data_IF_454313469601
#
_entry.id   IF_454313469601
#
_cell.length_a   1.000
_cell.length_b   1.000
_cell.length_c   1.000
_cell.angle_alpha   90.00
_cell.angle_beta   90.00
_cell.angle_gamma   90.00
#
_symmetry.space_group_name_H-M   'P 1'
#
loop_
_entity.id
_entity.type
_entity.pdbx_description
1 polymer ?
#
# COMPACT_ATOMS: atom_id res chain seq x y z
N UNK A 1 -72.26 12.89 -47.95
CA UNK A 1 -71.09 13.08 -46.58
C UNK A 1 -71.07 11.71 -46.29
N UNK A 2 -69.29 11.24 -46.21
CA UNK A 2 -68.68 10.53 -45.93
C UNK A 2 -67.85 10.36 -44.86
N UNK A 3 -68.19 9.79 -43.73
CA UNK A 3 -67.95 9.93 -42.15
C UNK A 3 -66.16 9.19 -42.11
N UNK A 4 -65.26 9.92 -42.15
CA UNK A 4 -63.95 9.25 -42.13
C UNK A 4 -63.43 9.29 -40.62
N UNK A 5 -63.74 7.92 -40.06
CA UNK A 5 -63.00 7.74 -38.50
C UNK A 5 -61.59 7.76 -38.51
N UNK A 6 -60.87 8.74 -37.67
CA UNK A 6 -58.99 8.83 -37.91
C UNK A 6 -59.26 7.69 -36.54
N UNK A 7 -58.38 6.46 -37.45
CA UNK A 7 -57.47 5.46 -36.25
C UNK A 7 -56.33 6.70 -35.33
N UNK A 8 -56.77 6.45 -34.44
CA UNK A 8 -55.96 7.01 -33.19
C UNK A 8 -54.65 5.97 -32.96
N UNK A 9 -53.65 6.25 -33.16
CA UNK A 9 -52.39 5.65 -33.22
C UNK A 9 -51.76 5.87 -32.06
N UNK A 10 -51.96 5.20 -30.57
CA UNK A 10 -51.08 4.95 -29.63
C UNK A 10 -49.97 5.13 -30.00
N UNK A 11 -49.03 5.88 -29.45
CA UNK A 11 -47.55 5.90 -29.56
C UNK A 11 -47.20 5.38 -27.93
N UNK A 12 -46.91 3.91 -27.79
CA UNK A 12 -46.06 3.20 -27.20
C UNK A 12 -45.00 4.38 -26.13
N UNK A 13 -45.09 4.85 -25.27
CA UNK A 13 -44.07 5.42 -24.51
C UNK A 13 -43.25 4.50 -23.87
N UNK A 14 -41.40 5.48 -24.00
CA UNK A 14 -40.54 4.38 -23.89
C UNK A 14 -40.67 3.47 -22.55
N UNK A 15 -40.46 2.05 -22.38
CA UNK A 15 -40.27 1.18 -21.26
C UNK A 15 -39.05 1.47 -20.52
N UNK A 16 -39.28 2.76 -18.85
CA UNK A 16 -38.11 2.65 -18.09
C UNK A 16 -37.64 1.31 -17.69
N UNK A 17 -36.42 0.62 -18.05
CA UNK A 17 -35.97 -0.79 -18.13
C UNK A 17 -35.52 -0.25 -16.73
N UNK A 18 -35.89 -1.04 -15.64
CA UNK A 18 -35.63 -1.14 -14.31
C UNK A 18 -34.18 -1.55 -13.93
N UNK A 19 -33.23 -0.62 -13.94
CA UNK A 19 -31.77 -1.48 -13.85
C UNK A 19 -31.86 -2.25 -12.46
N UNK A 20 -32.05 -3.92 -11.96
CA UNK A 20 -31.54 -4.48 -11.14
C UNK A 20 -30.71 -4.77 -11.02
N UNK A 21 -30.27 -4.41 -9.09
CA UNK A 21 -29.38 -4.93 -8.53
C UNK A 21 -28.30 -4.98 -9.20
N UNK A 22 -27.50 -4.03 -8.86
CA UNK A 22 -25.92 -3.74 -9.37
C UNK A 22 -24.62 -3.57 -7.97
N UNK A 23 -25.61 -3.41 -7.07
CA UNK A 23 -24.29 -3.19 -5.77
C UNK A 23 -22.99 -4.02 -5.80
N UNK A 24 -22.68 -5.23 -5.63
CA UNK A 24 -22.32 -6.38 -5.75
C UNK A 24 -21.10 -6.94 -7.14
N UNK A 25 -22.45 -6.97 -8.03
CA UNK A 25 -21.35 -7.19 -9.26
C UNK A 25 -20.67 -6.64 -9.55
N UNK A 26 -21.14 -4.86 -9.39
CA UNK A 26 -20.77 -3.92 -10.28
C UNK A 26 -19.30 -3.53 -9.41
N UNK A 27 -19.04 -3.84 -8.21
CA UNK A 27 -17.90 -3.44 -7.49
C UNK A 27 -16.92 -4.46 -7.57
N UNK A 28 -17.32 -6.01 -8.19
CA UNK A 28 -16.37 -7.12 -8.52
C UNK A 28 -15.98 -6.75 -9.70
N UNK A 29 -16.67 -5.89 -11.16
CA UNK A 29 -16.31 -6.05 -12.37
C UNK A 29 -15.56 -4.98 -11.93
N UNK A 30 -15.38 -3.44 -11.54
CA UNK A 30 -14.46 -2.75 -11.16
C UNK A 30 -13.58 -2.85 -10.84
N UNK A 31 -13.36 -3.78 -9.27
CA UNK A 31 -11.99 -4.72 -8.89
C UNK A 31 -11.27 -4.85 -9.81
N UNK A 32 -11.75 -6.16 -10.89
CA UNK A 32 -11.11 -6.39 -11.88
C UNK A 32 -10.59 -5.99 -13.73
N UNK A 33 -11.64 -4.96 -13.53
CA UNK A 33 -10.70 -3.83 -14.56
C UNK A 33 -9.89 -3.15 -13.58
N UNK A 34 -9.63 -2.32 -12.58
CA UNK A 34 -8.68 -1.51 -12.19
C UNK A 34 -7.43 -2.52 -11.95
N UNK A 35 -7.63 -3.83 -11.81
CA UNK A 35 -6.75 -4.78 -11.31
C UNK A 35 -5.73 -4.95 -12.82
N UNK A 36 -7.07 -5.13 -13.71
CA UNK A 36 -6.47 -5.26 -15.03
C UNK A 36 -5.84 -4.03 -16.04
N UNK A 37 -5.88 -3.13 -15.65
CA UNK A 37 -5.39 -1.48 -15.87
C UNK A 37 -4.06 -1.52 -15.33
N UNK A 38 -4.30 -1.57 -13.72
CA UNK A 38 -2.68 -1.86 -12.92
C UNK A 38 -1.98 -2.72 -13.88
N UNK A 39 -2.52 -4.14 -13.65
CA UNK A 39 -1.47 -4.54 -14.80
C UNK A 39 -1.27 -4.69 -16.02
N UNK A 40 -1.40 -3.54 -16.59
CA UNK A 40 -1.32 -2.67 -18.20
C UNK A 40 -0.37 -1.79 -18.05
N UNK A 41 -0.29 -1.61 -16.69
CA UNK A 41 0.88 -0.73 -16.54
C UNK A 41 2.58 -0.95 -15.79
N UNK A 42 2.80 -1.04 -17.07
CA UNK A 42 4.57 -2.09 -16.66
C UNK A 42 5.23 -1.36 -15.61
N UNK A 43 5.18 0.54 -15.60
CA UNK A 43 5.55 1.16 -15.03
C UNK A 43 5.46 0.80 -13.11
N UNK A 44 4.04 0.94 -13.08
CA UNK A 44 3.65 0.90 -11.86
C UNK A 44 3.39 -0.35 -11.29
N UNK A 45 3.29 -1.43 -11.45
CA UNK A 45 3.62 -3.21 -11.51
C UNK A 45 4.96 -3.29 -11.29
N UNK A 46 5.97 -2.72 -12.09
CA UNK A 46 7.07 -3.14 -11.72
C UNK A 46 7.48 -2.49 -10.65
N UNK A 47 7.43 -0.96 -10.30
CA UNK A 47 7.74 -0.24 -9.11
C UNK A 47 6.99 -0.44 -7.69
N UNK A 48 5.84 -1.08 -7.66
CA UNK A 48 5.22 -1.70 -6.94
C UNK A 48 5.34 -3.23 -6.60
N UNK A 49 5.14 -3.94 -7.21
CA UNK A 49 5.70 -5.34 -7.15
C UNK A 49 7.16 -6.34 -7.16
N UNK A 50 7.31 -5.65 -8.32
CA UNK A 50 8.95 -5.99 -8.17
C UNK A 50 10.71 -5.29 -7.78
N UNK A 51 10.07 -4.18 -7.70
CA UNK A 51 11.21 -3.04 -6.93
C UNK A 51 11.97 -3.52 -5.04
N UNK A 52 10.63 -3.89 -4.53
CA UNK A 52 11.40 -4.45 -3.13
C UNK A 52 12.06 -5.58 -3.51
N UNK A 53 11.90 -6.50 -4.46
CA UNK A 53 12.23 -7.91 -4.46
C UNK A 53 13.42 -7.70 -5.02
N UNK A 54 13.46 -6.61 -5.84
CA UNK A 54 15.09 -6.77 -7.01
C UNK A 54 15.78 -5.83 -5.73
N UNK A 55 15.64 -4.78 -4.90
CA UNK A 55 16.08 -4.35 -4.26
C UNK A 55 16.21 -5.46 -2.85
N UNK A 56 16.27 -6.00 -2.25
CA UNK A 56 16.56 -7.52 -1.44
C UNK A 56 17.87 -8.15 -2.54
N UNK A 57 17.38 -8.49 -3.67
CA UNK A 57 18.16 -9.45 -4.71
C UNK A 57 19.47 -8.97 -5.14
N UNK A 58 19.13 -7.11 -5.00
CA UNK A 58 20.19 -6.34 -5.63
C UNK A 58 21.30 -6.15 -4.67
N UNK A 59 20.80 -6.28 -3.49
CA UNK A 59 21.13 -5.29 -2.24
C UNK A 59 22.40 -6.60 -1.66
N UNK A 60 21.60 -8.07 -1.90
CA UNK A 60 22.25 -9.32 -1.59
C UNK A 60 23.19 -9.81 -2.61
N UNK A 61 23.48 -9.27 -3.84
CA UNK A 61 24.40 -9.47 -4.97
C UNK A 61 25.25 -8.76 -5.14
N UNK A 62 25.13 -7.67 -5.04
CA UNK A 62 25.55 -6.39 -5.46
C UNK A 62 26.63 -5.60 -4.25
N UNK A 63 26.12 -6.04 -3.17
CA UNK A 63 27.07 -5.80 -1.72
C UNK A 63 27.55 -6.83 -1.62
N UNK A 64 29.12 -6.96 -1.66
CA UNK A 64 30.02 -7.93 -1.44
C UNK A 64 30.27 -8.38 0.25
N UNK A 65 30.06 -9.43 0.74
CA UNK A 65 29.94 -9.71 2.11
C UNK A 65 28.36 -9.70 3.03
N UNK A 66 26.98 -9.69 1.87
CA UNK A 66 25.97 -9.40 2.52
C UNK A 66 25.44 -11.04 2.46
N UNK A 67 25.66 -11.82 1.97
CA UNK A 67 25.48 -13.10 2.16
C UNK A 67 26.47 -14.43 3.42
N UNK A 68 27.34 -13.45 4.08
CA UNK A 68 27.92 -14.02 4.87
C UNK A 68 27.53 -13.77 6.29
N UNK A 69 27.51 -14.38 7.16
CA UNK A 69 27.07 -14.93 8.49
C UNK A 69 27.80 -13.84 9.36
N UNK A 70 26.86 -12.75 10.04
CA UNK A 70 27.33 -11.74 10.81
C UNK A 70 28.04 -12.42 12.02
N UNK A 71 29.29 -12.12 12.07
CA UNK A 71 30.57 -12.86 13.31
C UNK A 71 30.18 -11.42 14.68
N UNK A 72 30.72 -10.52 13.93
CA UNK A 72 30.75 -9.50 14.68
C UNK A 72 29.91 -8.77 15.67
N UNK A 73 28.73 -8.91 15.44
CA UNK A 73 27.53 -8.66 15.31
C UNK A 73 27.06 -8.60 16.69
N UNK A 74 26.45 -7.61 18.23
CA UNK A 74 25.53 -8.49 19.30
C UNK A 74 24.76 -9.04 19.19
N UNK A 75 23.93 -9.66 19.72
CA UNK A 75 22.72 -10.42 19.69
C UNK A 75 21.65 -9.88 19.74
N UNK A 76 20.67 -9.77 18.45
CA UNK A 76 20.26 -11.04 18.15
C UNK A 76 20.55 -11.09 16.34
N UNK A 77 21.55 -10.22 15.97
CA UNK A 77 22.13 -10.33 14.78
C UNK A 77 23.31 -11.44 14.23
N UNK A 78 23.71 -11.71 15.58
CA UNK A 78 25.03 -12.84 15.31
C UNK A 78 24.18 -13.82 15.07
N UNK A 79 24.88 -14.50 14.04
CA UNK A 79 24.33 -16.00 13.35
C UNK A 79 23.30 -15.67 12.04
N UNK A 80 22.97 -14.39 12.08
CA UNK A 80 22.18 -13.81 10.87
C UNK A 80 22.78 -13.41 9.47
N UNK A 81 22.59 -14.09 8.33
CA UNK A 81 23.10 -13.92 7.14
C UNK A 81 22.81 -12.40 7.02
N UNK A 82 23.33 -11.34 6.35
CA UNK A 82 22.96 -9.69 6.32
C UNK A 82 22.19 -9.81 5.43
N UNK A 83 21.47 -10.47 4.68
CA UNK A 83 20.15 -10.61 3.51
C UNK A 83 19.26 -10.54 4.47
N UNK A 84 18.95 -11.22 5.66
CA UNK A 84 18.12 -11.52 6.55
C UNK A 84 17.31 -10.43 7.28
N UNK A 85 18.44 -9.71 7.49
CA UNK A 85 18.41 -8.56 8.26
C UNK A 85 17.27 -7.39 7.40
N UNK A 86 17.36 -7.24 6.04
CA UNK A 86 16.97 -6.47 5.16
C UNK A 86 15.65 -7.05 4.69
N UNK A 87 15.15 -8.29 5.47
CA UNK A 87 13.80 -8.45 4.70
C UNK A 87 12.62 -7.71 5.51
N UNK A 88 12.70 -7.47 6.40
CA UNK A 88 11.55 -6.46 7.03
C UNK A 88 11.57 -5.16 7.15
N UNK A 89 12.77 -4.57 6.09
CA UNK A 89 12.76 -3.06 5.81
C UNK A 89 12.52 -3.33 4.11
N UNK A 90 12.83 -4.69 3.33
CA UNK A 90 12.19 -4.40 1.86
C UNK A 90 10.18 -4.45 2.16
N UNK A 91 9.56 -5.46 2.90
CA UNK A 91 8.68 -5.34 3.05
C UNK A 91 8.16 -4.01 3.45
N UNK A 92 8.47 -2.96 4.63
CA UNK A 92 8.08 -1.95 4.90
C UNK A 92 8.35 -1.08 3.51
N UNK A 93 9.50 -1.49 3.01
CA UNK A 93 9.40 -0.51 1.44
C UNK A 93 8.57 -0.59 0.77
N UNK A 94 8.19 -1.74 0.38
CA UNK A 94 6.77 -2.29 -0.53
C UNK A 94 5.40 -1.60 -0.26
N UNK A 95 5.48 -1.74 1.55
CA UNK A 95 3.99 -0.60 1.88
C UNK A 95 4.25 0.69 1.58
N UNK A 96 5.71 1.60 1.47
CA UNK A 96 5.78 2.65 1.75
C UNK A 96 5.73 3.41 -0.28
N UNK A 97 6.23 2.20 -0.69
CA UNK A 97 6.13 2.74 -2.33
C UNK A 97 4.50 3.09 -2.84
N UNK A 98 3.62 1.75 -2.12
CA UNK A 98 2.40 2.19 -2.30
C UNK A 98 1.42 2.92 -2.09
N UNK A 99 1.63 3.31 -0.59
CA UNK A 99 1.06 4.57 0.12
C UNK A 99 1.49 5.83 -0.11
N UNK A 100 3.17 6.39 -0.47
CA UNK A 100 2.75 7.45 -0.71
C UNK A 100 3.40 7.67 -1.82
N UNK A 101 3.67 6.78 -3.40
CA UNK A 101 3.65 7.31 -4.46
C UNK A 101 2.82 6.76 -5.54
N UNK A 102 1.76 5.46 -5.54
CA UNK A 102 1.37 4.59 -6.02
C UNK A 102 0.08 5.44 -5.77
N UNK A 103 -0.87 4.95 -4.62
CA UNK A 103 -2.07 4.87 -4.23
C UNK A 103 -2.41 6.76 -4.01
N UNK A 104 -1.75 7.35 -3.64
CA UNK A 104 -2.48 8.95 -3.67
C UNK A 104 -2.48 9.84 -4.71
N UNK A 105 -1.18 9.47 -5.85
CA UNK A 105 -1.30 10.03 -7.65
C UNK A 105 -2.43 9.34 -8.29
N UNK A 106 -2.82 8.48 -7.90
CA UNK A 106 -3.71 7.80 -8.85
C UNK A 106 -4.61 8.42 -7.75
N UNK A 107 -5.70 8.00 -6.69
CA UNK A 107 -6.54 9.28 -6.53
C UNK A 107 -6.61 10.50 -6.70
N UNK A 108 -5.52 11.68 -7.01
CA UNK A 108 -5.49 12.74 -7.38
C UNK A 108 -5.71 12.83 -8.78
N UNK A 109 -5.03 12.12 -9.30
CA UNK A 109 -5.07 11.61 -11.14
C UNK A 109 -7.09 11.68 -11.61
N UNK A 110 -7.82 10.68 -10.37
CA UNK A 110 -8.91 11.09 -11.06
C UNK A 110 -9.65 12.23 -10.20
N UNK A 111 -9.47 12.58 -9.48
CA UNK A 111 -9.86 14.16 -9.49
C UNK A 111 -9.56 14.97 -10.69
N UNK A 112 -8.26 14.72 -10.74
CA UNK A 112 -7.92 16.00 -11.97
C UNK A 112 -8.93 15.98 -13.03
N UNK A 113 -8.96 14.57 -13.64
CA UNK A 113 -9.82 14.10 -14.73
C UNK A 113 -11.12 14.14 -14.92
N UNK A 114 -11.69 14.61 -13.84
CA UNK A 114 -13.10 14.89 -13.13
C UNK A 114 -13.60 13.48 -13.10
N UNK A 115 -13.15 12.53 -12.93
CA UNK A 115 -13.74 11.04 -13.26
C UNK A 115 -14.61 10.82 -11.88
N UNK A 116 -14.59 11.21 -10.37
CA UNK A 116 -15.42 10.99 -9.05
C UNK A 116 -15.99 12.02 -9.83
N UNK A 117 -16.24 12.54 -10.20
CA UNK A 117 -17.79 13.76 -10.59
C UNK A 117 -18.71 13.59 -11.65
N UNK A 118 -17.80 12.56 -12.68
CA UNK A 118 -18.62 11.58 -13.22
C UNK A 118 -19.26 10.60 -12.49
N UNK A 119 -18.52 9.64 -12.37
CA UNK A 119 -19.39 8.77 -11.27
C UNK A 119 -20.34 8.84 -10.13
N UNK A 120 -19.94 10.17 -9.42
CA UNK A 120 -21.43 10.47 -8.91
C UNK A 120 -22.98 11.10 -9.72
N UNK A 121 -22.47 11.42 -10.57
CA UNK A 121 -23.86 10.84 -11.72
C UNK A 121 -24.38 10.05 -12.21
N UNK A 122 -23.68 8.65 -12.03
CA UNK A 122 -24.12 7.14 -11.97
C UNK A 122 -23.98 6.54 -11.33
N UNK A 123 -24.98 5.55 -10.52
CA UNK A 123 -25.74 5.24 -9.62
C UNK A 123 -24.93 4.34 -8.91
N UNK A 124 -24.03 4.14 -9.16
CA UNK A 124 -22.03 3.82 -8.46
C UNK A 124 -22.29 4.36 -7.34
N UNK A 125 -21.72 3.88 -6.09
CA UNK A 125 -21.67 5.11 -4.87
C UNK A 125 -19.99 5.39 -5.09
N UNK A 126 -19.61 6.15 -5.25
CA UNK A 126 -17.96 6.70 -5.05
C UNK A 126 -17.37 6.22 -3.98
N UNK A 127 -18.18 5.80 -2.87
CA UNK A 127 -17.35 5.07 -1.91
C UNK A 127 -16.65 3.61 -1.82
N UNK A 128 -17.82 3.18 -3.32
CA UNK A 128 -17.51 1.29 -3.49
C UNK A 128 -15.88 1.83 -4.52
N UNK A 129 -15.31 2.84 -5.23
CA UNK A 129 -14.70 2.79 -5.63
C UNK A 129 -13.14 2.89 -5.14
N UNK A 130 -13.54 3.55 -3.79
CA UNK A 130 -11.96 4.00 -3.24
C UNK A 130 -11.84 2.51 -2.19
N UNK A 131 -13.12 1.79 -1.96
CA UNK A 131 -12.60 0.88 -0.94
C UNK A 131 -12.17 -0.57 -2.02
N UNK A 132 -12.49 -0.40 -3.16
CA UNK A 132 -12.13 -1.28 -4.37
C UNK A 132 -10.64 -0.88 -4.47
N UNK A 133 -10.11 0.31 -4.52
CA UNK A 133 -8.73 0.59 -4.96
C UNK A 133 -7.62 0.26 -4.10
N UNK A 134 -8.35 0.64 -2.22
CA UNK A 134 -7.61 0.14 -1.35
C UNK A 134 -7.77 -1.00 -1.40
N UNK A 135 -8.63 -1.91 -1.42
CA UNK A 135 -8.37 -3.34 -1.31
C UNK A 135 -7.48 -4.07 -2.55
N UNK A 136 -7.77 -3.42 -3.72
CA UNK A 136 -6.56 -4.05 -4.87
C UNK A 136 -4.78 -3.34 -4.05
N UNK A 137 -5.04 -2.26 -3.75
CA UNK A 137 -3.53 -2.10 -3.49
C UNK A 137 -2.66 -2.69 -1.89
N UNK A 138 -3.82 -3.24 -1.17
CA UNK A 138 -3.49 -3.87 -0.20
C UNK A 138 -3.21 -5.30 -0.72
N UNK A 139 -3.98 -5.78 -1.54
CA UNK A 139 -3.53 -7.31 -2.35
C UNK A 139 -2.43 -6.97 -2.73
N UNK A 140 -1.53 -5.95 -3.42
CA UNK A 140 -0.90 -5.46 -4.12
C UNK A 140 0.74 -6.14 -3.79
N UNK A 141 0.81 -5.38 -2.68
CA UNK A 141 1.46 -5.01 -1.39
C UNK A 141 1.65 -6.16 -0.36
N UNK A 142 0.75 -7.16 -0.16
CA UNK A 142 0.38 -8.14 0.52
C UNK A 142 1.47 -9.88 -0.68
N UNK A 143 0.92 -9.53 -2.23
CA UNK A 143 1.26 -10.10 -3.09
C UNK A 143 2.73 -9.66 -2.75
N UNK A 144 3.74 -8.44 -3.26
CA UNK A 144 5.00 -7.97 -3.43
C UNK A 144 5.65 -8.30 -1.68
N UNK A 145 5.13 -8.44 -1.21
CA UNK A 145 5.95 -9.01 0.27
C UNK A 145 5.79 -10.31 0.28
N UNK A 146 5.01 -11.30 -0.24
CA UNK A 146 4.80 -12.94 -0.52
C UNK A 146 5.95 -13.19 -1.54
N UNK A 147 6.27 -12.22 -2.65
CA UNK A 147 7.30 -12.23 -3.83
C UNK A 147 8.61 -12.10 -3.27
N UNK A 148 8.54 -11.42 -2.15
CA UNK A 148 9.83 -10.49 -1.56
C UNK A 148 10.67 -11.61 -0.63
N UNK A 149 9.73 -12.19 0.40
CA UNK A 149 9.90 -13.40 0.79
C UNK A 149 10.44 -14.25 0.39
N UNK A 150 9.50 -14.87 -0.60
CA UNK A 150 9.42 -16.32 -1.20
C UNK A 150 11.11 -16.29 -2.53
N UNK A 151 11.46 -14.61 -2.70
CA UNK A 151 12.24 -14.83 -3.81
C UNK A 151 13.84 -15.16 -2.74
N UNK A 152 13.57 -13.81 -1.54
CA UNK A 152 14.63 -14.00 -0.68
C UNK A 152 14.97 -15.87 -0.07
N UNK A 153 14.06 -16.55 0.24
CA UNK A 153 13.65 -17.47 0.59
C UNK A 153 14.70 -18.46 0.07
N UNK A 154 14.30 -18.44 -1.70
CA UNK A 154 15.07 -19.60 -2.46
C UNK A 154 16.30 -18.97 -2.80
N UNK A 155 16.44 -17.90 -3.18
CA UNK A 155 18.01 -17.88 -3.33
C UNK A 155 18.74 -17.25 -1.85
N UNK A 156 18.64 -16.98 -0.85
CA UNK A 156 19.47 -16.44 0.77
C UNK A 156 19.13 -17.31 1.55
N UNK A 157 18.16 -18.90 1.75
CA UNK A 157 18.11 -19.23 2.41
C UNK A 157 17.71 -18.69 3.79
N UNK A 158 16.63 -17.67 3.71
CA UNK A 158 15.88 -17.50 4.67
C UNK A 158 15.30 -17.91 6.11
N UNK A 159 16.24 -17.51 6.97
CA UNK A 159 15.66 -18.57 8.69
C UNK A 159 13.81 -17.86 8.58
N UNK A 160 12.86 -18.69 8.90
CA UNK A 160 11.85 -18.38 8.96
C UNK A 160 11.43 -17.69 10.44
N UNK A 161 10.50 -16.48 10.33
CA UNK A 161 10.43 -15.67 11.27
C UNK A 161 9.89 -16.96 12.83
N UNK A 162 10.57 -16.08 13.87
CA UNK A 162 10.34 -16.43 15.10
C UNK A 162 9.33 -16.23 15.53
N UNK A 163 7.81 -15.18 15.25
CA UNK A 163 7.06 -15.45 15.49
C UNK A 163 6.36 -14.55 14.65
N UNK A 164 5.18 -15.62 13.24
CA UNK A 164 4.95 -15.16 12.14
C UNK A 164 3.69 -14.50 12.70
N UNK A 165 2.91 -14.49 13.26
CA UNK A 165 1.84 -13.92 14.11
C UNK A 165 2.02 -12.44 14.09
N UNK A 166 3.41 -12.00 14.84
CA UNK A 166 3.80 -10.80 15.17
C UNK A 166 4.16 -9.79 13.97
N UNK A 167 4.84 -10.91 12.59
CA UNK A 167 5.39 -10.08 11.67
C UNK A 167 3.76 -9.86 10.44
N UNK A 168 3.21 -10.85 10.93
CA UNK A 168 2.17 -10.49 9.78
C UNK A 168 1.11 -9.38 10.65
N UNK A 169 1.22 -9.38 11.64
CA UNK A 169 0.49 -8.26 12.56
C UNK A 169 0.51 -6.77 12.13
N UNK A 170 2.29 -6.92 12.16
CA UNK A 170 2.99 -5.90 12.70
C UNK A 170 2.81 -5.22 11.14
N UNK A 171 2.97 -5.81 10.14
CA UNK A 171 2.58 -5.70 8.51
C UNK A 171 1.38 -5.17 8.26
N UNK A 172 0.57 -5.86 8.94
CA UNK A 172 -1.13 -5.43 8.73
C UNK A 172 -1.08 -3.95 9.08
N UNK A 173 -0.59 -3.92 10.14
CA UNK A 173 -1.01 -2.54 10.90
C UNK A 173 -0.03 -0.99 10.14
N UNK A 174 1.49 -2.07 9.86
CA UNK A 174 1.77 -0.68 9.04
C UNK A 174 1.61 -0.16 8.09
N UNK A 175 0.75 -1.57 6.95
CA UNK A 175 0.08 -1.09 5.60
C UNK A 175 -0.83 -0.26 6.40
N UNK A 176 -1.78 -0.40 7.21
CA UNK A 176 -3.08 0.65 7.87
C UNK A 176 -2.35 2.00 7.81
N UNK A 177 -1.39 2.27 8.80
CA UNK A 177 -1.25 3.36 9.12
C UNK A 177 -0.60 3.75 7.92
N UNK A 178 0.62 3.61 6.96
CA UNK A 178 0.75 4.25 5.79
C UNK A 178 -0.31 4.93 4.91
N UNK A 179 -1.10 3.97 4.88
CA UNK A 179 -2.60 4.09 3.83
C UNK A 179 -3.40 5.21 4.27
N UNK A 180 -3.52 5.36 5.70
CA UNK A 180 -3.75 6.45 6.51
C UNK A 180 -3.18 7.39 5.77
N UNK A 181 -1.92 7.26 6.14
CA UNK A 181 -0.92 8.57 5.99
C UNK A 181 -1.13 8.80 3.90
N UNK A 182 -0.95 8.17 3.06
CA UNK A 182 -1.29 8.13 1.97
C UNK A 182 -2.47 8.45 1.54
N UNK A 183 -3.50 8.34 2.14
CA UNK A 183 -4.94 8.66 1.90
C UNK A 183 -4.81 10.31 2.53
N UNK A 184 -4.55 10.73 3.91
CA UNK A 184 -4.33 11.80 3.64
C UNK A 184 -3.36 12.84 2.38
N UNK A 185 -2.55 12.21 2.08
CA UNK A 185 -2.45 13.29 1.48
C UNK A 185 -2.93 13.27 -0.34
N UNK A 186 -3.55 12.11 -0.40
CA UNK A 186 -4.56 12.13 -1.83
C UNK A 186 -5.87 13.24 -1.06
N UNK A 187 -6.08 13.27 0.03
CA UNK A 187 -6.98 14.17 0.47
C UNK A 187 -6.95 15.90 0.23
N UNK A 188 -5.42 16.20 0.30
CA UNK A 188 -5.58 17.66 0.00
C UNK A 188 -4.74 17.79 -1.61
N UNK A 189 -4.00 16.65 -1.89
CA UNK A 189 -3.41 16.85 -2.90
C UNK A 189 -4.62 17.07 -4.35
N UNK A 190 -4.50 18.51 -5.10
CA UNK A 190 -5.93 18.51 -6.30
C UNK A 190 -4.68 18.12 -7.51
N UNK A 191 -3.61 18.19 -7.62
CA UNK A 191 -3.11 17.40 -8.69
C UNK A 191 -2.63 16.40 -8.50
N UNK A 192 -2.13 14.89 -9.37
CA UNK A 192 -0.96 14.24 -9.47
C UNK A 192 0.13 14.41 -9.23
N UNK A 193 0.74 15.91 -9.98
CA UNK A 193 2.13 16.38 -9.57
C UNK A 193 1.94 16.72 -8.23
N UNK A 194 1.12 17.33 -7.66
CA UNK A 194 1.59 17.82 -6.49
C UNK A 194 1.46 16.39 -5.55
N UNK A 195 0.38 15.56 -5.30
CA UNK A 195 0.64 14.48 -5.04
C UNK A 195 1.85 13.59 -4.94
N UNK A 196 2.42 13.19 -5.71
CA UNK A 196 3.62 12.83 -6.09
C UNK A 196 4.67 13.70 -5.83
N UNK A 197 4.90 15.31 -5.65
CA UNK A 197 5.55 15.78 -5.13
C UNK A 197 6.22 15.32 -3.48
N UNK A 198 4.47 15.51 -2.94
CA UNK A 198 4.27 15.54 -1.64
C UNK A 198 4.71 13.79 -0.96
N UNK A 199 4.54 13.11 -2.19
CA UNK A 199 4.71 11.88 -1.71
C UNK A 199 5.89 11.36 -1.28
N UNK A 200 6.87 11.98 -2.64
CA UNK A 200 8.45 11.86 -3.26
C UNK A 200 9.01 12.57 -1.77
N UNK A 201 8.76 13.66 -1.57
CA UNK A 201 9.38 14.06 -0.27
C UNK A 201 9.17 13.73 1.15
N UNK A 202 8.39 12.72 1.41
CA UNK A 202 7.98 11.86 2.52
C UNK A 202 8.16 10.66 2.45
N UNK A 203 8.62 10.18 0.89
CA UNK A 203 9.68 8.87 1.47
C UNK A 203 10.32 8.88 1.35
N UNK A 204 11.82 9.43 0.91
CA UNK A 204 13.17 9.38 1.49
C UNK A 204 13.11 9.30 2.49
N UNK A 205 12.56 10.36 3.35
CA UNK A 205 13.08 10.16 4.94
C UNK A 205 12.09 9.45 5.54
N UNK A 206 11.45 9.03 5.05
CA UNK A 206 10.82 7.89 6.01
C UNK A 206 11.45 6.46 5.68
N UNK A 207 11.82 6.14 4.14
CA UNK A 207 13.01 4.77 4.12
C UNK A 207 14.21 4.81 4.85
N UNK A 208 14.90 6.56 5.05
CA UNK A 208 16.13 6.36 6.11
C UNK A 208 15.57 6.21 7.46
N UNK A 209 14.82 6.69 8.35
CA UNK A 209 13.69 6.00 9.19
C UNK A 209 13.64 4.52 9.73
N UNK A 210 13.30 4.41 8.18
CA UNK A 210 12.80 2.41 8.28
C UNK A 210 14.39 1.78 8.43
N UNK A 211 15.43 2.30 8.02
CA UNK A 211 17.05 1.48 8.18
C UNK A 211 17.14 1.24 6.39
N UNK A 212 16.64 2.01 5.41
CA UNK A 212 17.03 1.59 3.98
C UNK A 212 18.56 1.31 3.84
N UNK A 213 19.14 2.51 4.67
CA UNK A 213 21.02 2.60 4.16
C UNK A 213 21.45 2.12 5.67
N UNK A 214 20.98 2.00 6.52
CA UNK A 214 21.62 1.58 7.58
C UNK A 214 20.73 0.30 8.90
N UNK A 215 20.75 -1.34 8.11
CA UNK A 215 19.70 -1.74 8.59
C UNK A 215 20.22 -2.52 9.86
N UNK A 216 19.21 -3.09 10.75
CA UNK A 216 19.64 -4.34 11.87
C UNK A 216 21.48 -3.14 12.77
N UNK A 217 22.10 -4.16 12.67
CA UNK A 217 23.44 -3.51 13.97
C UNK A 217 24.21 -2.26 13.40
N UNK A 218 23.87 -1.66 12.30
CA UNK A 218 24.65 -0.64 11.56
C UNK A 218 23.70 0.98 11.74
N UNK A 219 22.55 0.45 12.19
CA UNK A 219 21.45 1.40 12.41
C UNK A 219 21.88 2.12 13.82
N UNK A 220 22.36 4.13 13.65
CA UNK A 220 22.71 4.74 14.56
C UNK A 220 21.19 4.89 15.85
N UNK A 221 21.43 5.24 17.12
CA UNK A 221 20.48 4.59 17.81
C UNK A 221 19.64 6.07 17.64
N UNK A 222 19.97 7.29 17.34
CA UNK A 222 19.35 7.96 16.81
C UNK A 222 18.72 8.33 15.72
N UNK A 223 18.93 7.42 14.99
CA UNK A 223 17.24 7.25 14.04
C UNK A 223 16.51 6.14 14.42
N UNK A 224 17.39 4.81 15.58
CA UNK A 224 16.17 4.41 15.61
C UNK A 224 15.17 4.35 16.79
N UNK A 225 15.65 5.60 17.49
CA UNK A 225 14.71 6.30 18.47
C UNK A 225 13.99 7.17 17.80
N UNK A 226 14.08 8.03 16.60
CA UNK A 226 12.64 8.78 15.79
C UNK A 226 12.17 7.85 14.70
N UNK A 227 12.94 6.64 14.11
CA UNK A 227 12.55 5.78 13.29
C UNK A 227 11.18 5.06 14.01
N UNK A 228 11.35 4.96 15.43
CA UNK A 228 10.14 4.02 16.24
C UNK A 228 9.19 4.82 16.51
N UNK A 229 9.08 6.46 16.38
CA UNK A 229 7.72 7.35 16.39
C UNK A 229 7.12 7.35 14.82
N UNK A 230 7.35 6.86 14.11
CA UNK A 230 7.27 6.60 12.60
C UNK A 230 6.61 5.72 12.01
N UNK A 231 5.55 5.74 11.36
CA UNK A 231 4.60 4.76 11.43
C UNK A 231 5.44 3.56 10.30
N UNK A 232 6.39 4.14 9.28
CA UNK A 232 7.43 3.12 8.74
C UNK A 232 8.69 2.66 9.22
N UNK A 233 9.30 3.38 10.19
CA UNK A 233 10.03 2.71 11.03
C UNK A 233 9.49 2.14 12.30
N UNK A 234 8.89 2.41 12.70
CA UNK A 234 7.73 1.86 13.90
C UNK A 234 7.34 0.28 13.00
N UNK A 235 6.77 -0.09 11.87
CA UNK A 235 6.97 -1.81 11.16
C UNK A 235 7.85 -2.09 10.86
N UNK A 236 9.15 -1.05 10.61
CA UNK A 236 10.48 -2.60 10.71
C UNK A 236 10.50 -2.88 11.62
N UNK A 237 10.55 -2.31 12.62
CA UNK A 237 11.18 -2.68 13.99
C UNK A 237 10.85 -3.24 14.61
N UNK A 238 9.25 -3.58 14.18
CA UNK A 238 8.44 -4.45 15.34
C UNK A 238 8.07 -5.92 14.44
N UNK A 239 8.32 -5.76 12.61
CA UNK A 239 8.75 -6.92 12.27
C UNK A 239 9.93 -7.61 11.86
N UNK A 240 11.27 -6.89 12.68
CA UNK A 240 12.51 -7.16 12.97
C UNK A 240 12.20 -8.01 14.36
N UNK A 241 11.64 -7.09 15.25
CA UNK A 241 11.53 -7.80 16.41
C UNK A 241 10.69 -9.59 16.22
N UNK A 242 9.43 -9.17 15.80
CA UNK A 242 8.85 -10.54 15.39
C UNK A 242 9.56 -11.72 14.60
N UNK A 243 10.61 -11.34 13.70
CA UNK A 243 11.89 -12.09 12.67
C UNK A 243 12.44 -12.68 13.25
N UNK A 244 13.37 -12.02 14.12
CA UNK A 244 14.35 -12.55 15.35
C UNK A 244 14.69 -12.46 16.25
N UNK A 245 13.34 -12.02 17.44
CA UNK A 245 13.23 -12.23 18.68
C UNK A 245 12.11 -12.65 18.83
N UNK A 246 11.71 -13.22 19.78
CA UNK A 246 10.57 -13.89 20.80
C UNK A 246 9.42 -12.64 21.30
N UNK A 247 10.24 -11.57 21.43
CA UNK A 247 9.52 -10.50 22.38
C UNK A 247 8.13 -10.02 21.25
N UNK A 248 7.18 -9.34 22.16
CA UNK A 248 6.12 -8.47 21.09
C UNK A 248 6.19 -7.00 21.61
N UNK A 249 6.48 -6.23 20.58
CA UNK A 249 6.72 -5.41 20.14
C UNK A 249 5.88 -3.95 20.76
N UNK A 250 5.35 -4.03 21.52
CA UNK A 250 4.08 -3.19 22.37
C UNK A 250 4.51 -1.21 22.11
N UNK A 251 5.50 -1.07 22.10
CA UNK A 251 5.62 0.40 21.73
C UNK A 251 5.55 0.66 20.03
N UNK A 252 5.94 0.16 19.32
CA UNK A 252 6.06 0.56 18.10
C UNK A 252 4.29 -0.10 17.61
N UNK A 253 3.77 -1.08 17.58
CA UNK A 253 2.06 -1.49 17.55
C UNK A 253 1.77 -0.47 18.04
N UNK A 254 1.76 0.37 19.30
CA UNK A 254 0.92 1.49 20.02
C UNK A 254 0.99 2.86 19.01
N UNK A 255 2.43 2.70 18.86
CA UNK A 255 2.84 3.92 17.64
C UNK A 255 1.83 3.88 16.28
N UNK A 256 2.37 3.05 15.82
CA UNK A 256 1.15 2.53 14.24
C UNK A 256 -0.17 2.59 14.72
N UNK A 257 -0.83 2.09 15.86
CA UNK A 257 -1.80 2.29 16.01
C UNK A 257 -2.57 3.49 16.47
N UNK A 258 -1.92 4.58 16.65
CA UNK A 258 -1.86 6.19 17.06
C UNK A 258 -2.21 6.74 15.74
N UNK A 259 -0.87 6.88 14.83
CA UNK A 259 -0.96 7.17 13.30
C UNK A 259 -2.08 6.71 12.70
N UNK A 260 -2.80 5.39 12.34
CA UNK A 260 -4.03 4.90 12.21
C UNK A 260 -5.42 5.57 12.55
N UNK A 261 -5.08 6.10 13.88
CA UNK A 261 -6.39 6.09 14.82
C UNK A 261 -6.56 7.78 14.63
N UNK A 262 -5.24 8.36 14.58
CA UNK A 262 -5.16 9.91 14.33
C UNK A 262 -5.66 10.13 12.67
N UNK A 263 -5.00 9.45 11.54
CA UNK A 263 -4.55 9.98 10.35
C UNK A 263 -6.05 9.51 9.68
N UNK A 264 -6.40 8.12 10.10
CA UNK A 264 -7.70 7.89 8.93
C UNK A 264 -8.33 8.74 9.17
N UNK A 265 -9.48 8.77 10.64
CA UNK A 265 -10.57 10.19 10.47
C UNK A 265 -10.02 11.08 9.86
N UNK A 266 -8.89 11.80 10.00
CA UNK A 266 -8.31 13.38 9.39
C UNK A 266 -8.59 13.24 8.52
N UNK A 267 -7.98 12.10 7.19
CA UNK A 267 -8.18 11.43 5.89
C UNK A 267 -9.38 12.16 5.00
N UNK A 268 -10.21 10.80 6.10
CA UNK A 268 -11.85 10.92 5.34
C UNK A 268 -12.79 12.42 5.78
N UNK A 269 -12.48 12.86 7.36
CA UNK A 269 -12.80 14.61 7.30
C UNK A 269 -12.45 15.49 6.49
N UNK A 270 -11.08 15.17 6.01
CA UNK A 270 -10.81 16.24 5.17
C UNK A 270 -10.86 15.92 3.22
N UNK A 271 -11.39 14.64 3.00
CA UNK A 271 -11.67 14.37 1.65
C UNK A 271 -12.40 14.84 1.13
N UNK A 272 -12.37 16.10 0.71
CA UNK A 272 -13.60 16.76 -0.48
C UNK A 272 -13.96 15.78 -1.79
N UNK A 273 -15.16 15.51 -2.05
CA UNK A 273 -15.85 15.05 -3.60
C UNK A 273 -15.29 16.13 -4.23
N UNK A 274 -14.85 16.80 -4.33
CA UNK A 274 -14.83 17.86 -5.66
C UNK A 274 -13.84 17.83 -6.69
#
# INVERSE_FOLDING_TARGET
>A
MTTQTATRTQVAGPRRRKVAGTGWHGLRTLTLTEARLLLRDPGTVFFALLFPTVLLVGVGFAIPGMREVITDAPPPWGGLTAVAVYVPVALATAVATVALTTMPVYFATFREKGVLRRLSTTPMRPQGLIGAHLFINLVTVCVAALLAVLVGSLVFDLAAPANPAVVGGSFLLGILSMFSLGMLIASRAGKASTASAIGMTLYFPMLFLAGMWTPGPIMPEVLRTIGGYTPLGAATQAMTTGWFEDGVPLSQLVVMAVWTVVLLPLAVKLFRWS
#
